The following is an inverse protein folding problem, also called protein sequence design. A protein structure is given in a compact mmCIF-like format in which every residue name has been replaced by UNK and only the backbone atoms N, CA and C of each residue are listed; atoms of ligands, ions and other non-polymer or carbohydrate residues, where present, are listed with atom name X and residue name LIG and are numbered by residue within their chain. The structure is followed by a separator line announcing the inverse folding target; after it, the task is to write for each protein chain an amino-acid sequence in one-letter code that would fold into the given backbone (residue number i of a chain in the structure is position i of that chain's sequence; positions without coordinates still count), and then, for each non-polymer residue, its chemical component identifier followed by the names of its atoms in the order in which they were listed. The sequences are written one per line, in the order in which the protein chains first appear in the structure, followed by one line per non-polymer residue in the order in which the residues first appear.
data_IF_528085869416
#
_entry.id   IF_528085869416
#
_cell.length_a   1.000
_cell.length_b   1.000
_cell.length_c   1.000
_cell.angle_alpha   90.00
_cell.angle_beta   90.00
_cell.angle_gamma   90.00
#
_symmetry.space_group_name_H-M   'P 1'
#
loop_
_entity.id
_entity.type
_entity.pdbx_description
1 polymer ?
#
# COMPACT_ATOMS: atom_id res chain seq x y z
N UNK A 1 17.81 -11.65 1.43
CA UNK A 1 16.54 -12.49 1.81
C UNK A 1 17.31 -12.86 3.36
N UNK A 2 19.08 -13.35 3.97
CA UNK A 2 19.24 -13.59 4.69
C UNK A 2 19.36 -12.29 5.76
N UNK A 3 19.92 -10.61 5.24
CA UNK A 3 19.49 -9.76 6.17
C UNK A 3 18.37 -9.67 6.57
N UNK A 4 17.61 -9.40 5.40
CA UNK A 4 15.73 -9.42 5.82
C UNK A 4 15.39 -10.31 7.21
N UNK A 5 15.98 -11.71 6.88
CA UNK A 5 15.69 -12.86 7.90
C UNK A 5 15.88 -12.42 9.30
N UNK A 6 17.44 -12.39 9.44
CA UNK A 6 17.75 -11.58 10.77
C UNK A 6 16.68 -10.26 11.42
N UNK A 7 16.79 -9.48 10.85
CA UNK A 7 15.98 -7.92 11.16
C UNK A 7 14.47 -8.87 11.48
N UNK A 8 13.50 -10.01 10.96
CA UNK A 8 12.28 -10.50 11.28
C UNK A 8 12.68 -11.00 12.66
N UNK A 9 13.43 -12.14 12.48
CA UNK A 9 14.20 -12.82 13.94
C UNK A 9 14.11 -11.95 15.10
N UNK A 10 14.96 -10.60 14.78
CA UNK A 10 15.20 -10.01 15.82
C UNK A 10 13.88 -9.45 16.54
N UNK A 11 13.03 -8.87 15.29
CA UNK A 11 11.93 -8.35 15.90
C UNK A 11 10.90 -9.18 16.35
N UNK A 12 10.97 -10.23 17.03
CA UNK A 12 10.18 -11.39 17.19
C UNK A 12 8.82 -11.60 16.82
N UNK A 13 8.95 -11.67 15.20
CA UNK A 13 7.90 -11.15 14.27
C UNK A 13 7.88 -12.96 14.35
N UNK A 14 8.59 -13.69 13.81
CA UNK A 14 8.91 -15.43 13.26
C UNK A 14 7.48 -16.07 14.08
N UNK A 15 7.07 -16.85 13.23
CA UNK A 15 5.79 -17.61 13.38
C UNK A 15 4.83 -16.57 13.96
N UNK A 16 4.36 -15.34 13.15
CA UNK A 16 3.33 -14.31 13.36
C UNK A 16 3.01 -14.04 11.82
N UNK A 17 1.76 -14.12 11.75
CA UNK A 17 1.20 -14.18 10.61
C UNK A 17 1.22 -12.29 9.80
N UNK A 18 1.50 -11.22 10.94
CA UNK A 18 1.82 -10.16 10.74
C UNK A 18 3.12 -10.21 9.81
N UNK A 19 4.07 -11.18 9.88
CA UNK A 19 5.47 -10.74 9.18
C UNK A 19 5.11 -10.90 7.42
N UNK A 20 3.88 -11.76 7.34
CA UNK A 20 3.90 -11.63 5.73
C UNK A 20 2.85 -10.43 5.10
N UNK A 21 2.50 -9.14 5.83
CA UNK A 21 1.69 -8.36 6.02
C UNK A 21 2.05 -7.52 5.57
N UNK A 22 2.29 -6.85 7.01
CA UNK A 22 3.27 -6.07 7.59
C UNK A 22 4.29 -4.87 6.20
N UNK A 23 5.41 -6.33 6.30
CA UNK A 23 6.94 -5.97 5.34
C UNK A 23 6.43 -5.28 4.22
N UNK A 24 5.36 -6.14 3.60
CA UNK A 24 5.44 -6.18 2.21
C UNK A 24 3.72 -5.03 2.07
N UNK A 25 3.31 -4.77 2.84
CA UNK A 25 2.37 -3.44 2.39
C UNK A 25 2.51 -2.34 2.03
N UNK A 26 4.49 -1.83 1.78
CA UNK A 26 4.67 -0.77 0.91
C UNK A 26 5.45 -1.07 -0.01
N UNK A 27 5.32 -1.12 -1.39
CA UNK A 27 5.91 -0.69 -2.07
C UNK A 27 6.37 0.35 -3.03
N UNK A 28 7.66 0.93 -3.16
CA UNK A 28 8.20 2.16 -3.97
C UNK A 28 7.65 2.53 -5.24
N UNK A 29 7.24 0.98 -6.17
CA UNK A 29 7.01 1.36 -6.93
C UNK A 29 5.21 1.37 -6.97
N UNK A 30 4.95 0.80 -6.67
CA UNK A 30 2.89 1.07 -6.04
C UNK A 30 3.04 2.12 -5.77
N UNK A 31 3.58 3.03 -4.80
CA UNK A 31 3.77 3.86 -4.41
C UNK A 31 3.93 5.18 -5.85
N UNK A 32 5.03 5.00 -6.34
CA UNK A 32 5.38 5.91 -7.57
C UNK A 32 3.99 5.94 -8.82
N UNK A 33 3.48 4.54 -8.67
CA UNK A 33 2.63 4.74 -9.86
C UNK A 33 1.42 5.50 -9.67
N UNK A 34 0.74 5.68 -8.19
CA UNK A 34 -0.13 6.23 -7.31
C UNK A 34 0.39 7.70 -7.52
N UNK A 35 1.44 8.21 -7.27
CA UNK A 35 2.05 9.58 -7.15
C UNK A 35 1.74 9.99 -8.56
N UNK A 36 1.97 8.95 -9.59
CA UNK A 36 2.19 9.50 -11.18
C UNK A 36 0.57 9.55 -11.21
N UNK A 37 -0.21 8.77 -11.20
CA UNK A 37 -1.76 9.05 -11.45
C UNK A 37 -2.29 10.05 -11.13
N UNK A 38 -2.37 10.59 -10.02
CA UNK A 38 -2.33 11.75 -8.99
C UNK A 38 -2.08 13.14 -9.83
N UNK A 39 -0.70 12.89 -10.16
CA UNK A 39 -0.18 14.29 -11.23
C UNK A 39 -0.79 14.27 -12.53
N UNK A 40 -1.39 13.36 -12.92
CA UNK A 40 -1.92 13.22 -14.58
C UNK A 40 -3.28 13.26 -14.42
N UNK A 41 -3.98 12.89 -13.43
CA UNK A 41 -5.33 12.72 -13.63
C UNK A 41 -6.17 14.05 -12.64
N UNK A 42 -5.62 14.70 -11.77
CA UNK A 42 -5.87 16.26 -11.09
C UNK A 42 -5.30 17.12 -11.42
N UNK A 43 -5.98 18.09 -12.11
CA UNK A 43 -5.45 19.32 -12.38
C UNK A 43 -5.24 19.81 -11.40
N UNK A 44 -4.31 20.93 -11.40
CA UNK A 44 -3.99 21.75 -10.96
C UNK A 44 -5.20 22.83 -10.47
N UNK A 45 -6.22 23.51 -10.94
CA UNK A 45 -7.29 24.09 -11.09
C UNK A 45 -7.86 23.43 -9.85
N UNK A 46 -8.01 22.52 -9.61
CA UNK A 46 -9.46 21.49 -8.85
C UNK A 46 -8.53 22.35 -7.39
N UNK A 47 -7.24 21.76 -7.62
CA UNK A 47 -6.84 22.40 -6.26
C UNK A 47 -7.34 23.81 -5.73
N UNK A 48 -6.80 25.00 -6.58
CA UNK A 48 -7.19 25.96 -6.79
C UNK A 48 -8.50 26.50 -6.19
N UNK A 49 -9.51 25.91 -7.08
CA UNK A 49 -10.91 26.00 -7.18
C UNK A 49 -11.13 25.52 -5.26
N UNK A 50 -11.11 24.56 -5.17
CA UNK A 50 -11.11 23.72 -3.17
C UNK A 50 -10.63 24.97 -2.28
N UNK A 51 -9.14 25.32 -2.70
CA UNK A 51 -8.84 26.23 -1.65
C UNK A 51 -9.85 28.18 -1.64
N UNK A 52 -10.10 28.30 -3.24
CA UNK A 52 -10.79 29.80 -3.37
C UNK A 52 -12.30 29.28 -2.19
N UNK A 53 -12.94 28.08 -2.76
CA UNK A 53 -13.84 27.65 -1.61
C UNK A 53 -13.86 27.60 -0.18
N UNK A 54 -12.74 28.03 0.12
CA UNK A 54 -12.39 27.26 1.79
C UNK A 54 -12.65 26.48 2.10
N UNK A 55 -12.38 25.48 1.31
CA UNK A 55 -12.64 23.77 1.75
C UNK A 55 -11.07 23.45 2.36
N UNK A 56 -11.65 22.72 3.56
CA UNK A 56 -10.68 22.17 4.39
C UNK A 56 -9.74 21.19 3.96
N UNK A 57 -8.35 20.64 3.45
CA UNK A 57 -7.85 19.84 2.82
C UNK A 57 -8.18 18.47 2.99
N UNK A 58 -8.68 17.87 4.59
CA UNK A 58 -8.99 16.57 4.78
C UNK A 58 -10.25 16.42 4.04
N UNK A 59 -11.04 17.26 3.84
CA UNK A 59 -12.57 17.51 3.44
C UNK A 59 -12.35 17.50 2.10
N UNK A 60 -11.64 18.29 1.55
CA UNK A 60 -11.52 17.96 -0.14
C UNK A 60 -10.40 17.06 -0.68
N UNK A 61 -9.79 16.02 0.34
CA UNK A 61 -9.42 14.68 0.35
C UNK A 61 -10.00 13.50 -0.05
N UNK A 62 -11.35 13.68 0.89
CA UNK A 62 -11.95 12.88 1.67
C UNK A 62 -13.52 12.81 0.01
N UNK A 63 -13.80 13.96 -0.29
CA UNK A 63 -14.80 14.42 -1.32
C UNK A 63 -14.27 14.65 -2.62
N UNK A 64 -13.64 14.86 -2.86
CA UNK A 64 -12.95 15.14 -4.38
C UNK A 64 -11.83 13.88 -4.72
N UNK A 65 -10.48 14.08 -4.18
CA UNK A 65 -9.49 13.04 -4.38
C UNK A 65 -10.05 11.82 -4.06
N UNK A 66 -10.16 11.08 -3.20
CA UNK A 66 -10.47 9.80 -3.09
C UNK A 66 -11.31 9.47 -3.80
N UNK A 67 -12.97 9.89 -4.41
CA UNK A 67 -13.43 9.47 -5.36
C UNK A 67 -13.21 9.51 -6.74
N UNK A 68 -12.13 10.25 -6.88
CA UNK A 68 -11.48 10.06 -8.44
C UNK A 68 -10.69 9.57 -8.60
N UNK A 69 -9.91 8.52 -7.56
CA UNK A 69 -9.51 7.77 -7.55
C UNK A 69 -9.60 6.15 -7.05
N UNK A 70 -10.85 5.79 -7.50
CA UNK A 70 -11.24 4.49 -7.84
C UNK A 70 -10.66 3.72 -8.75
N UNK A 71 -10.07 4.27 -9.72
CA UNK A 71 -9.56 3.75 -10.81
C UNK A 71 -8.12 2.62 -10.50
N UNK A 72 -7.83 4.20 -9.72
CA UNK A 72 -6.29 3.49 -8.71
C UNK A 72 -6.25 2.47 -7.81
N UNK A 73 -7.51 2.58 -7.41
CA UNK A 73 -7.41 1.76 -5.96
C UNK A 73 -7.22 0.55 -6.55
N UNK A 74 -8.49 0.52 -7.44
CA UNK A 74 -8.79 -0.66 -8.22
C UNK A 74 -7.16 -1.69 -8.97
N UNK A 75 -6.69 -0.81 -9.61
CA UNK A 75 -5.37 -1.31 -9.76
C UNK A 75 -4.30 -2.03 -8.72
N UNK A 76 -4.20 -0.95 -7.96
CA UNK A 76 -3.64 -1.31 -6.72
C UNK A 76 -4.06 -2.56 -5.68
N UNK A 77 -5.22 -3.09 -5.48
CA UNK A 77 -6.05 -3.86 -4.78
C UNK A 77 -5.76 -5.31 -5.48
N UNK A 78 -6.21 -5.12 -7.25
CA UNK A 78 -5.35 -5.96 -7.93
C UNK A 78 -3.97 -6.56 -7.89
N UNK A 79 -2.78 -5.60 -7.79
CA UNK A 79 -1.44 -5.63 -7.47
C UNK A 79 -1.09 -6.56 -6.09
N UNK A 80 -1.73 -5.83 -5.00
CA UNK A 80 -1.76 -6.30 -3.78
C UNK A 80 -2.03 -7.67 -3.50
N UNK A 81 -3.40 -7.94 -4.36
CA UNK A 81 -4.14 -9.31 -4.13
C UNK A 81 -3.10 -10.42 -5.04
N UNK A 82 -2.75 -9.86 -5.98
CA UNK A 82 -2.13 -11.17 -6.67
C UNK A 82 -0.65 -11.37 -5.90
N UNK A 83 0.18 -9.86 -5.54
CA UNK A 83 1.00 -10.36 -4.90
C UNK A 83 1.18 -11.00 -3.58
N UNK A 84 0.06 -10.75 -3.01
CA UNK A 84 -0.17 -11.98 -1.86
C UNK A 84 -0.64 -13.39 -2.07
N UNK A 85 -1.70 -12.97 -2.53
CA UNK A 85 -1.89 -14.39 -3.68
C UNK A 85 -0.36 -15.19 -4.21
N UNK A 86 0.21 -15.33 -4.57
CA UNK A 86 1.58 -15.94 -5.37
C UNK A 86 2.92 -15.72 -3.75
N UNK A 87 2.95 -15.14 -2.42
CA UNK A 87 3.67 -14.86 -1.51
C UNK A 87 3.83 -16.32 -0.89
N UNK A 88 4.17 -17.47 -1.66
CA UNK A 88 4.44 -19.02 -1.05
C UNK A 88 5.80 -18.58 -0.32
N UNK A 89 6.80 -18.12 -0.87
CA UNK A 89 8.17 -17.99 -0.33
C UNK A 89 8.51 -17.69 0.84
N UNK A 90 7.64 -16.42 1.43
CA UNK A 90 8.00 -16.17 2.42
C UNK A 90 7.04 -16.70 3.76
N UNK A 91 6.15 -17.58 3.40
CA UNK A 91 5.25 -18.07 4.14
C UNK A 91 6.15 -19.15 4.68
N UNK A 92 6.91 -19.93 3.85
CA UNK A 92 7.95 -21.05 4.20
C UNK A 92 8.57 -20.49 4.66
N UNK A 93 9.37 -19.46 4.63
CA UNK A 93 10.33 -18.91 5.45
C UNK A 93 10.34 -18.70 6.97
N UNK A 94 9.02 -17.69 7.02
CA UNK A 94 8.48 -17.29 8.06
C UNK A 94 7.76 -17.76 8.90
N UNK A 95 7.00 -18.44 8.71
CA UNK A 95 6.13 -19.51 9.67
C UNK A 95 7.01 -20.66 9.08
N UNK A 96 7.62 -21.19 10.21
CA UNK A 96 8.20 -22.58 10.46
C UNK A 96 6.97 -23.63 11.27
N UNK A 97 5.97 -23.15 12.01
CA UNK A 97 5.43 -24.18 12.34
C UNK A 97 3.69 -24.71 11.52
N UNK A 98 3.77 -25.41 11.10
CA UNK A 98 3.06 -26.35 10.69
C UNK A 98 2.64 -27.47 11.59
N UNK A 99 2.41 -27.28 13.26
CA UNK A 99 2.08 -28.10 13.88
C UNK A 99 1.31 -27.23 14.98
N UNK A 100 0.21 -27.80 15.06
CA UNK A 100 -0.98 -28.71 15.41
C UNK A 100 -2.53 -27.99 14.81
#
# INVERSE_FOLDING_TARGET
MIPYYILIKDLGWIDKRAVLLIPGALSVFNMIIVRTFYQSTIPQTIYESVRIDGCDDIRSFLQITLPLSKPIIAVMALFFAVGHWNSYFGALIFLPSVSK
#
